data_IF_629787134199
#
_entry.id   IF_629787134199
#
_cell.length_a   1.000
_cell.length_b   1.000
_cell.length_c   1.000
_cell.angle_alpha   90.00
_cell.angle_beta   90.00
_cell.angle_gamma   90.00
#
_symmetry.space_group_name_H-M   'P 1'
#
loop_
_entity.id
_entity.type
_entity.pdbx_description
1 polymer ?
#
# COMPACT_ATOMS: atom_id res chain seq x y z
N UNK A 1 -16.93 22.13 -23.56
CA UNK A 1 -16.15 21.88 -22.06
C UNK A 1 -14.56 21.51 -22.17
N UNK A 2 -13.92 22.69 -22.00
CA UNK A 2 -12.38 22.70 -21.95
C UNK A 2 -11.93 21.05 -21.91
N UNK A 3 -10.81 20.51 -22.67
CA UNK A 3 -10.49 18.77 -22.84
C UNK A 3 -9.12 19.24 -22.15
N UNK A 4 -8.67 20.61 -22.54
CA UNK A 4 -7.14 20.56 -21.92
C UNK A 4 -6.61 20.52 -19.95
N UNK A 5 -7.81 20.83 -19.51
CA UNK A 5 -7.67 20.89 -18.28
C UNK A 5 -7.68 18.79 -17.79
N UNK A 6 -8.76 18.37 -18.17
CA UNK A 6 -8.76 17.09 -18.41
C UNK A 6 -7.00 16.68 -18.62
N UNK A 7 -6.60 16.69 -19.76
CA UNK A 7 -5.61 16.48 -20.37
C UNK A 7 -4.28 16.37 -18.84
N UNK A 8 -4.41 17.64 -18.83
CA UNK A 8 -3.32 18.46 -17.55
C UNK A 8 -3.76 17.47 -16.55
N UNK A 9 -4.46 17.00 -16.07
CA UNK A 9 -4.67 16.13 -14.86
C UNK A 9 -4.97 14.63 -15.04
N UNK A 10 -5.01 14.38 -16.28
CA UNK A 10 -4.74 13.06 -16.21
C UNK A 10 -3.02 12.57 -16.43
N UNK A 11 -2.16 13.81 -17.37
CA UNK A 11 -0.77 13.41 -17.24
C UNK A 11 -0.24 13.62 -15.76
N UNK A 12 -0.83 14.48 -15.38
CA UNK A 12 -0.16 14.19 -14.05
C UNK A 12 -0.55 13.83 -12.90
N UNK A 13 -1.40 12.78 -13.23
CA UNK A 13 -1.89 11.66 -11.90
C UNK A 13 -1.40 10.60 -12.51
N UNK A 14 -1.07 10.56 -14.22
CA UNK A 14 -0.16 8.75 -14.64
C UNK A 14 1.37 9.39 -14.52
N UNK A 15 2.10 10.33 -14.11
CA UNK A 15 3.38 10.71 -13.49
C UNK A 15 3.45 10.57 -12.77
N UNK A 16 2.43 10.69 -11.34
CA UNK A 16 2.98 11.03 -10.33
C UNK A 16 2.64 9.08 -9.71
N UNK A 17 1.76 8.18 -10.16
CA UNK A 17 1.65 7.10 -10.32
C UNK A 17 2.84 6.38 -10.67
N UNK A 18 3.50 6.71 -11.76
CA UNK A 18 4.70 6.16 -12.29
C UNK A 18 5.98 6.51 -11.55
N UNK A 19 5.89 7.22 -11.17
CA UNK A 19 7.13 7.71 -9.65
C UNK A 19 6.99 6.70 -8.56
N UNK A 20 5.78 7.06 -8.23
CA UNK A 20 5.63 5.77 -6.78
C UNK A 20 5.86 4.23 -7.13
N UNK A 21 5.44 4.15 -8.57
CA UNK A 21 5.36 2.92 -9.15
C UNK A 21 7.39 2.24 -8.83
N UNK A 22 7.98 3.47 -9.15
CA UNK A 22 9.59 3.46 -9.89
C UNK A 22 10.09 3.28 -8.14
N UNK A 23 9.49 4.21 -7.02
CA UNK A 23 10.34 3.87 -6.02
C UNK A 23 10.17 2.52 -5.31
N UNK A 24 8.99 2.36 -5.00
CA UNK A 24 8.07 1.13 -4.84
C UNK A 24 8.83 -0.28 -5.07
N UNK A 25 9.50 -0.23 -6.73
CA UNK A 25 10.27 -1.21 -7.38
C UNK A 25 11.54 -1.29 -6.93
N UNK A 26 12.56 0.09 -6.75
CA UNK A 26 13.34 0.22 -5.75
C UNK A 26 13.65 -0.08 -4.68
N UNK A 27 12.50 -0.12 -3.33
CA UNK A 27 12.64 -0.39 -2.17
C UNK A 27 12.24 -1.87 -2.08
N UNK A 28 12.32 -2.90 -3.34
CA UNK A 28 11.67 -3.95 -3.32
C UNK A 28 10.32 -4.36 -2.06
N UNK A 29 9.12 -3.90 -2.29
CA UNK A 29 8.17 -3.95 -1.43
C UNK A 29 7.01 -3.50 -2.21
N UNK A 30 6.47 -4.42 -1.99
CA UNK A 30 4.58 -4.19 -2.42
C UNK A 30 4.53 -2.50 -2.36
N UNK A 31 3.52 -2.12 -3.74
CA UNK A 31 3.13 -0.67 -3.76
C UNK A 31 2.71 -0.17 -2.52
N UNK A 32 3.33 1.19 -1.63
CA UNK A 32 2.34 1.30 -0.51
C UNK A 32 1.07 1.73 -0.23
N UNK A 33 0.14 1.11 0.53
CA UNK A 33 -0.93 1.59 0.40
C UNK A 33 -1.15 2.81 0.92
N UNK A 34 -2.28 3.55 0.23
CA UNK A 34 -2.50 4.89 1.23
C UNK A 34 -2.50 4.48 2.61
N UNK A 35 -2.89 3.96 3.44
CA UNK A 35 -2.85 3.06 4.87
C UNK A 35 -1.63 3.41 4.97
N UNK A 36 -0.91 2.97 4.30
CA UNK A 36 0.60 3.09 5.02
C UNK A 36 2.10 4.34 4.74
N UNK A 37 1.05 4.90 3.79
CA UNK A 37 2.01 6.41 3.33
C UNK A 37 1.30 7.42 4.21
N UNK A 38 -0.35 7.21 5.02
CA UNK A 38 -0.70 7.93 6.12
C UNK A 38 -0.06 7.75 7.53
N UNK A 39 0.08 6.39 7.10
CA UNK A 39 0.69 5.83 8.76
C UNK A 39 1.83 5.02 8.52
N UNK A 40 2.90 5.76 8.18
CA UNK A 40 4.01 4.90 7.75
C UNK A 40 4.07 3.89 9.00
N UNK A 41 4.36 2.59 8.94
CA UNK A 41 4.42 1.62 9.97
C UNK A 41 6.02 1.49 10.38
N UNK A 42 6.26 1.70 11.32
CA UNK A 42 7.75 1.80 12.20
C UNK A 42 8.28 -0.10 12.18
N UNK A 43 9.28 -0.13 11.42
CA UNK A 43 9.37 -1.31 11.45
C UNK A 43 9.68 -2.25 12.45
N UNK A 44 9.62 -1.54 13.39
CA UNK A 44 9.47 -2.41 15.31
C UNK A 44 8.16 -3.17 15.29
N UNK A 45 7.18 -2.30 14.42
CA UNK A 45 5.63 -2.76 14.52
C UNK A 45 5.07 -4.09 13.75
N UNK A 46 5.61 -3.70 12.30
CA UNK A 46 5.33 -5.01 11.24
C UNK A 46 6.12 -6.49 12.11
N UNK A 47 6.35 -7.01 12.58
CA UNK A 47 7.23 -8.55 13.20
C UNK A 47 6.01 -8.43 13.77
N UNK A 48 5.61 -8.07 14.87
CA UNK A 48 4.20 -8.13 15.66
C UNK A 48 3.16 -8.11 15.05
N UNK A 49 2.63 -7.20 14.12
CA UNK A 49 1.14 -7.50 13.59
C UNK A 49 1.56 -9.02 12.61
N UNK A 50 2.97 -9.48 12.06
CA UNK A 50 2.90 -11.06 11.05
C UNK A 50 2.94 -11.61 11.98
N UNK A 51 2.71 -11.33 13.60
CA UNK A 51 2.25 -12.86 14.66
C UNK A 51 1.08 -12.14 14.93
N UNK A 52 0.67 -10.96 15.04
CA UNK A 52 -0.46 -11.57 15.69
C UNK A 52 -2.16 -11.83 14.56
N UNK A 53 -1.06 -11.27 12.94
CA UNK A 53 -2.49 -11.96 12.18
C UNK A 53 -1.94 -13.32 11.98
N UNK A 54 -1.06 -13.98 12.10
CA UNK A 54 -0.91 -15.65 12.04
C UNK A 54 -1.72 -16.46 13.34
N UNK A 55 -1.70 -15.51 14.12
CA UNK A 55 -2.24 -15.89 15.55
C UNK A 55 -3.60 -15.83 15.17
N UNK A 56 -4.34 -15.06 14.91
CA UNK A 56 -5.52 -14.73 14.25
C UNK A 56 -6.33 -15.93 13.39
N UNK A 57 -5.78 -16.14 12.28
CA UNK A 57 -5.67 -17.03 11.20
C UNK A 57 -6.22 -18.50 11.50
N UNK A 58 -5.20 -18.88 12.68
CA UNK A 58 -4.82 -19.94 13.40
C UNK A 58 -6.05 -20.60 14.60
N UNK A 59 -6.69 -19.03 14.95
CA UNK A 59 -7.50 -19.09 16.11
C UNK A 59 -9.03 -19.33 15.25
N UNK A 60 -9.24 -18.58 13.83
CA UNK A 60 -10.04 -18.91 13.14
C UNK A 60 -10.06 -20.16 12.55
N UNK A 61 -9.41 -20.98 12.13
CA UNK A 61 -9.00 -22.10 11.52
C UNK A 61 -9.58 -23.11 12.81
N UNK A 62 -9.47 -22.94 14.03
CA UNK A 62 -9.68 -23.75 15.09
C UNK A 62 -11.34 -23.52 15.76
N UNK A 63 -11.80 -21.94 15.00
CA UNK A 63 -13.46 -22.05 15.30
C UNK A 63 -14.62 -22.20 14.53
N UNK A 64 -13.83 -23.64 13.31
CA UNK A 64 -14.46 -23.66 12.49
C UNK A 64 -14.59 -25.29 12.27
N UNK A 65 -14.38 -25.96 13.52
CA UNK A 65 -14.68 -27.31 14.17
C UNK A 65 -15.34 -27.37 15.27
#
# INVERSE_FOLDING_TARGET
MNLYPLLGIGLGAFLSYYILKMVAKRMNKDMPSLGELMYPMHHTDSRRDKINQRKARLAEKKGKH
#
